data_IF_844242997394
#
_entry.id   IF_844242997394
#
_cell.length_a   1.000
_cell.length_b   1.000
_cell.length_c   1.000
_cell.angle_alpha   90.00
_cell.angle_beta   90.00
_cell.angle_gamma   90.00
#
_symmetry.space_group_name_H-M   'P 1'
#
loop_
_entity.id
_entity.type
_entity.pdbx_description
1 polymer ?
#
# COMPACT_ATOMS: atom_id res chain seq x y z
N UNK A 1 -8.20 -17.00 -27.92
CA UNK A 1 -7.01 -15.37 -27.56
C UNK A 1 -7.15 -14.87 -26.24
N UNK A 2 -6.70 -15.72 -24.96
CA UNK A 2 -6.58 -15.47 -23.88
C UNK A 2 -5.84 -14.34 -24.07
N UNK A 3 -6.32 -13.23 -24.30
CA UNK A 3 -5.16 -11.55 -23.63
C UNK A 3 -4.45 -11.90 -22.75
N UNK A 4 -3.38 -11.98 -21.94
CA UNK A 4 -2.42 -12.04 -20.91
C UNK A 4 -3.33 -11.21 -20.17
N UNK A 5 -4.17 -11.69 -18.80
CA UNK A 5 -4.07 -11.01 -18.01
C UNK A 5 -3.49 -10.60 -17.06
N UNK A 6 -1.85 -10.94 -17.15
CA UNK A 6 -0.80 -10.60 -16.59
C UNK A 6 -1.09 -8.81 -15.90
N UNK A 7 -0.87 -9.16 -14.67
CA UNK A 7 -1.02 -7.89 -13.70
C UNK A 7 0.38 -6.78 -14.50
N UNK A 8 0.13 -5.63 -14.32
CA UNK A 8 1.17 -4.79 -14.29
C UNK A 8 1.93 -4.32 -13.50
N UNK A 9 1.70 -4.87 -12.00
CA UNK A 9 2.65 -4.79 -10.92
C UNK A 9 1.91 -5.43 -10.30
N UNK A 10 2.49 -6.37 -9.09
CA UNK A 10 1.95 -7.18 -7.55
C UNK A 10 3.31 -6.68 -6.60
N UNK A 11 2.11 -5.90 -5.28
CA UNK A 11 3.15 -5.67 -3.97
C UNK A 11 3.32 -7.57 -3.14
N UNK A 12 4.68 -7.65 -3.18
CA UNK A 12 4.95 -8.91 -2.92
C UNK A 12 4.89 -8.90 -0.83
N UNK A 13 5.40 -7.29 -0.58
CA UNK A 13 5.52 -7.52 1.06
C UNK A 13 5.06 -6.18 1.46
N UNK A 14 5.17 -5.71 3.10
CA UNK A 14 4.80 -4.51 3.52
C UNK A 14 6.32 -4.32 4.19
N UNK A 15 7.18 -3.64 4.49
CA UNK A 15 8.54 -3.53 5.34
C UNK A 15 7.92 -2.13 6.42
N UNK A 16 9.01 -2.05 7.10
CA UNK A 16 9.39 -0.73 7.98
C UNK A 16 10.53 -0.40 7.58
N UNK A 17 10.75 1.17 8.09
CA UNK A 17 12.37 1.66 7.50
C UNK A 17 12.48 1.81 9.01
N UNK A 18 14.06 1.58 8.83
CA UNK A 18 15.25 1.60 10.07
C UNK A 18 16.55 2.15 9.58
N UNK A 19 17.40 2.35 10.53
CA UNK A 19 18.54 2.98 10.10
C UNK A 19 19.75 1.85 9.49
N UNK A 20 19.18 0.81 9.63
CA UNK A 20 20.04 -0.39 8.15
C UNK A 20 19.46 -0.66 7.37
N UNK A 21 17.99 -0.26 6.64
CA UNK A 21 17.53 -0.28 5.86
C UNK A 21 15.73 -0.72 5.97
N UNK A 22 15.31 -1.79 4.50
CA UNK A 22 13.80 -1.95 5.12
C UNK A 22 13.81 -3.72 5.99
N UNK A 23 13.18 -3.41 6.69
CA UNK A 23 12.59 -4.55 7.41
C UNK A 23 10.94 -4.91 7.05
N UNK A 24 11.08 -6.17 6.92
CA UNK A 24 9.94 -7.27 6.80
C UNK A 24 8.58 -6.71 8.00
N UNK A 25 7.71 -6.38 7.62
CA UNK A 25 6.37 -5.54 8.84
C UNK A 25 5.58 -7.24 8.53
N UNK A 26 5.15 -7.18 10.03
CA UNK A 26 4.69 -8.65 9.82
C UNK A 26 3.92 -8.49 11.52
N UNK A 27 3.23 -9.41 11.87
CA UNK A 27 2.25 -9.64 12.70
C UNK A 27 3.42 -9.84 13.77
N UNK A 28 4.36 -10.22 13.99
CA UNK A 28 6.01 -11.21 14.76
C UNK A 28 6.36 -9.91 14.98
N UNK A 29 6.46 -8.47 14.25
CA UNK A 29 7.31 -7.36 14.28
C UNK A 29 6.19 -6.08 14.12
N UNK A 30 5.62 -5.63 15.41
CA UNK A 30 5.51 -4.86 15.74
C UNK A 30 5.54 -3.37 15.55
N UNK A 31 4.38 -2.53 14.99
CA UNK A 31 5.16 -1.41 14.88
C UNK A 31 5.17 -0.48 16.51
N UNK A 32 5.67 0.17 17.11
CA UNK A 32 5.34 1.37 18.13
C UNK A 32 4.48 2.48 17.77
N UNK A 33 3.69 3.16 19.10
CA UNK A 33 2.99 3.87 18.46
C UNK A 33 3.77 5.15 17.97
N UNK A 34 5.77 5.79 18.31
CA UNK A 34 6.08 6.64 17.50
C UNK A 34 6.28 6.19 16.39
N UNK A 35 7.03 4.86 15.91
CA UNK A 35 6.93 4.67 14.77
C UNK A 35 5.52 5.18 13.73
N UNK A 36 4.66 4.66 14.14
CA UNK A 36 3.44 4.91 13.38
C UNK A 36 2.88 6.59 12.95
N UNK A 37 3.60 7.31 14.04
CA UNK A 37 3.35 8.61 13.88
C UNK A 37 4.39 9.53 13.32
N UNK A 38 5.64 8.78 12.83
CA UNK A 38 6.69 9.30 12.34
C UNK A 38 6.77 8.82 11.08
N UNK A 39 7.11 7.75 10.99
CA UNK A 39 7.96 6.73 10.09
C UNK A 39 6.81 6.25 8.71
N UNK A 40 6.20 5.96 7.40
CA UNK A 40 5.98 5.08 6.47
C UNK A 40 6.00 3.74 6.54
N UNK A 41 5.20 3.21 5.81
CA UNK A 41 4.82 2.02 5.26
C UNK A 41 5.53 1.81 4.53
N UNK A 42 6.60 0.92 4.09
CA UNK A 42 6.74 0.72 2.76
C UNK A 42 5.97 -0.07 2.23
N UNK A 43 6.00 -0.24 1.12
CA UNK A 43 5.56 -1.69 0.28
C UNK A 43 6.79 -2.17 -0.51
N UNK A 44 6.57 -3.32 -1.21
CA UNK A 44 7.60 -3.62 -2.62
C UNK A 44 6.84 -3.85 -3.67
N UNK A 45 6.76 -3.64 -4.53
CA UNK A 45 6.20 -3.57 -5.99
C UNK A 45 7.03 -4.47 -6.81
N UNK A 46 6.82 -5.31 -7.49
CA UNK A 46 7.47 -6.58 -8.56
C UNK A 46 7.06 -5.76 -9.35
N UNK A 47 7.67 -5.68 -10.52
CA UNK A 47 6.89 -5.15 -11.97
C UNK A 47 7.73 -5.90 -13.03
N UNK A 48 5.83 -6.43 -13.41
CA UNK A 48 6.09 -7.09 -14.81
C UNK A 48 6.89 -6.52 -15.95
N UNK A 49 7.74 -7.45 -16.73
CA UNK A 49 9.12 -7.07 -17.95
C UNK A 49 8.15 -6.42 -19.00
N UNK A 50 6.84 -7.20 -19.38
CA UNK A 50 6.22 -6.81 -20.26
C UNK A 50 5.31 -5.38 -20.43
N UNK A 51 5.61 -4.98 -19.14
CA UNK A 51 4.82 -3.45 -19.18
C UNK A 51 5.31 -2.49 -18.71
N UNK A 52 6.81 -2.58 -18.73
CA UNK A 52 8.13 -1.66 -18.40
C UNK A 52 8.05 -0.48 -18.43
N UNK A 53 6.68 0.23 -19.44
CA UNK A 53 6.67 1.58 -19.49
C UNK A 53 5.90 2.19 -19.33
N UNK A 54 4.78 0.98 -18.40
CA UNK A 54 3.66 1.21 -17.54
C UNK A 54 3.33 2.52 -16.74
N UNK A 55 2.64 3.33 -16.42
CA UNK A 55 2.51 4.53 -15.32
C UNK A 55 1.32 3.79 -14.22
N UNK A 56 1.89 4.03 -13.32
CA UNK A 56 0.62 3.09 -12.05
C UNK A 56 -0.11 3.98 -11.29
N UNK A 57 -1.36 3.26 -11.28
CA UNK A 57 -2.16 3.71 -10.40
C UNK A 57 -2.27 3.18 -9.06
N UNK A 58 -2.25 3.53 -8.09
CA UNK A 58 -2.35 2.58 -6.49
C UNK A 58 -3.52 3.34 -5.79
N UNK A 59 -3.69 2.06 -4.88
CA UNK A 59 -5.03 2.42 -3.71
C UNK A 59 -4.58 1.70 -2.80
N UNK A 60 -4.70 1.90 -1.58
CA UNK A 60 -4.38 1.24 0.04
C UNK A 60 -5.81 1.04 0.52
N UNK A 61 -5.90 -0.10 0.92
CA UNK A 61 -7.02 -0.65 1.96
C UNK A 61 -6.98 -0.98 2.87
N UNK A 62 -6.84 -0.33 3.63
CA UNK A 62 -6.79 -0.45 5.42
C UNK A 62 -7.72 -0.47 6.12
N UNK A 63 -7.59 -1.71 6.65
CA UNK A 63 -8.51 -2.28 8.11
C UNK A 63 -10.12 -2.51 6.48
N UNK A 64 -11.11 -2.04 6.90
CA UNK A 64 -12.51 -2.27 6.14
C UNK A 64 -12.87 -0.60 5.82
N UNK A 65 -12.01 0.08 5.80
CA UNK A 65 -12.08 1.60 5.34
C UNK A 65 -12.15 1.66 3.76
N UNK A 66 -13.02 2.40 3.18
CA UNK A 66 -12.72 3.10 1.99
C UNK A 66 -11.35 2.69 1.09
N UNK A 67 -11.48 2.59 -0.32
CA UNK A 67 -9.56 2.51 -0.34
C UNK A 67 -9.65 4.12 -1.00
N UNK A 68 -7.98 4.61 -0.13
CA UNK A 68 -7.24 5.63 -0.17
C UNK A 68 -6.27 5.43 -1.14
N UNK A 69 -6.50 6.89 -1.81
CA UNK A 69 -5.54 6.97 -3.41
C UNK A 69 -4.22 7.13 -2.69
N UNK A 70 -3.45 6.41 -3.63
CA UNK A 70 -1.61 6.98 -3.19
C UNK A 70 -1.81 7.78 -4.74
N UNK A 71 -0.54 8.25 -4.35
CA UNK A 71 0.13 9.06 -5.59
C UNK A 71 0.19 8.40 -6.93
N UNK A 72 -0.05 8.52 -8.19
CA UNK A 72 -0.44 7.66 -9.48
C UNK A 72 1.44 7.64 -9.71
N UNK A 73 2.36 6.43 -9.73
CA UNK A 73 3.79 6.37 -10.22
C UNK A 73 3.61 6.80 -11.35
N UNK A 74 4.70 7.89 -12.08
CA UNK A 74 4.93 7.95 -13.62
C UNK A 74 6.58 7.37 -13.96
N UNK A 75 6.63 6.32 -14.96
CA UNK A 75 7.53 5.95 -15.68
C UNK A 75 8.32 6.79 -16.10
N UNK A 76 9.40 6.86 -15.54
CA UNK A 76 10.84 7.22 -15.92
C UNK A 76 10.88 8.73 -14.83
N UNK A 77 10.16 9.28 -14.10
CA UNK A 77 9.82 10.22 -13.06
C UNK A 77 10.26 9.52 -11.52
N UNK A 78 9.02 9.26 -11.23
CA UNK A 78 8.54 8.77 -9.86
C UNK A 78 9.00 6.97 -9.77
N UNK A 79 8.99 6.34 -10.62
CA UNK A 79 9.48 4.99 -11.11
C UNK A 79 10.48 4.76 -12.36
N UNK A 80 11.82 4.35 -11.85
CA UNK A 80 12.73 4.21 -12.44
C UNK A 80 12.48 2.84 -13.42
N UNK A 81 13.26 3.40 -14.78
CA UNK A 81 13.12 2.08 -16.14
C UNK A 81 13.66 1.30 -15.88
N UNK A 82 13.80 0.07 -16.43
CA UNK A 82 14.36 -1.17 -16.46
C UNK A 82 14.52 -1.79 -15.09
N UNK A 83 13.98 -1.12 -13.81
CA UNK A 83 14.01 -1.79 -12.54
C UNK A 83 12.68 -3.30 -12.83
N UNK A 84 12.91 -3.81 -11.95
CA UNK A 84 11.91 -5.37 -11.31
C UNK A 84 11.08 -4.64 -10.15
N UNK A 85 12.05 -4.23 -8.99
CA UNK A 85 11.52 -4.05 -8.03
C UNK A 85 11.62 -2.84 -7.37
N UNK A 86 10.51 -2.30 -6.39
CA UNK A 86 10.72 -0.56 -6.52
C UNK A 86 9.83 -0.30 -5.28
N UNK A 87 10.59 0.04 -3.98
CA UNK A 87 9.84 0.36 -2.70
C UNK A 87 9.18 1.58 -2.97
N UNK A 88 7.24 2.16 -2.54
CA UNK A 88 7.12 2.27 -2.47
C UNK A 88 6.14 2.88 -1.13
N UNK A 89 5.74 4.12 -0.41
CA UNK A 89 5.05 4.10 0.59
C UNK A 89 3.70 4.78 0.86
N UNK A 90 3.17 4.66 1.94
CA UNK A 90 2.30 5.13 2.24
C UNK A 90 2.49 5.39 4.04
N UNK A 91 1.34 6.76 4.66
CA UNK A 91 0.72 6.33 5.92
C UNK A 91 0.06 6.12 6.27
N UNK A 92 0.33 5.28 7.37
CA UNK A 92 -1.19 5.29 8.20
C UNK A 92 -1.76 6.12 8.44
N UNK A 93 -2.93 6.46 8.45
CA UNK A 93 -4.34 7.45 8.26
C UNK A 93 -4.00 7.91 9.78
N UNK A 94 -4.44 9.13 10.35
CA UNK A 94 -4.00 9.84 11.57
C UNK A 94 -5.14 9.52 12.49
N UNK A 95 -5.04 9.64 13.80
CA UNK A 95 -5.90 9.49 14.84
C UNK A 95 -7.31 10.94 14.55
N UNK A 96 -7.55 10.71 13.63
CA UNK A 96 -9.32 11.43 12.93
C UNK A 96 -10.03 10.14 13.17
N UNK A 97 -11.71 10.55 13.82
CA UNK A 97 -12.57 9.53 14.05
C UNK A 97 -12.70 9.38 12.41
N UNK A 98 -12.28 8.33 11.53
CA UNK A 98 -13.04 7.97 10.69
C UNK A 98 -13.90 6.69 10.96
N UNK A 99 -14.34 7.10 9.71
CA UNK A 99 -15.77 5.42 9.59
C UNK A 99 -15.21 4.76 8.54
N UNK A 100 -15.65 3.37 8.76
CA UNK A 100 -15.83 2.41 7.82
C UNK A 100 -16.42 2.65 6.89
N UNK A 101 -16.63 1.37 5.82
CA UNK A 101 -17.69 1.49 4.88
C UNK A 101 -19.01 1.24 5.12
N UNK A 102 -19.26 0.93 6.56
CA UNK A 102 -20.54 0.53 7.17
C UNK A 102 -21.13 1.46 8.25
N UNK A 103 -19.84 2.52 8.28
CA UNK A 103 -20.02 4.09 8.99
C UNK A 103 -19.90 3.59 10.40
N UNK A 104 -19.03 2.82 10.63
CA UNK A 104 -18.66 2.07 11.94
C UNK A 104 -17.02 3.55 12.70
N UNK A 105 -16.85 3.73 13.80
CA UNK A 105 -15.92 4.44 14.01
C UNK A 105 -14.52 3.48 13.48
N UNK A 106 -13.79 3.66 13.48
CA UNK A 106 -12.37 3.37 13.33
C UNK A 106 -11.51 4.15 13.54
N UNK A 107 -10.23 3.66 14.29
CA UNK A 107 -8.72 4.32 14.81
C UNK A 107 -7.70 3.85 14.23
N UNK A 108 -7.55 4.19 12.97
CA UNK A 108 -6.36 3.37 12.02
C UNK A 108 -4.67 3.35 12.94
N UNK A 109 -4.53 3.76 13.97
CA UNK A 109 -3.49 3.95 14.71
C UNK A 109 -3.34 3.36 15.92
N UNK A 110 -4.61 2.93 16.72
CA UNK A 110 -4.95 2.14 17.54
C UNK A 110 -4.23 1.07 17.69
N UNK A 111 -3.44 0.61 19.06
CA UNK A 111 -3.01 -0.62 19.28
C UNK A 111 -3.85 -1.72 19.10
N UNK A 112 -3.16 -2.53 17.93
CA UNK A 112 -4.05 -3.96 17.94
C UNK A 112 -3.67 -4.37 16.53
N UNK A 113 -4.03 -5.06 15.86
CA UNK A 113 -3.90 -5.87 14.39
C UNK A 113 -4.67 -5.01 13.49
N UNK A 114 -3.87 -4.77 12.22
CA UNK A 114 -4.45 -4.46 11.29
C UNK A 114 -4.42 -4.88 10.40
N UNK A 115 -4.94 -4.95 9.11
CA UNK A 115 -4.87 -5.66 7.76
C UNK A 115 -4.82 -4.51 7.12
N UNK A 116 -3.96 -4.69 5.62
CA UNK A 116 -3.72 -4.14 4.60
C UNK A 116 -3.97 -4.84 3.39
N UNK A 117 -4.36 -4.14 2.41
CA UNK A 117 -4.36 -4.35 0.58
C UNK A 117 -4.10 -3.36 -0.40
N UNK A 118 -3.23 -3.62 -1.07
CA UNK A 118 -3.19 -2.76 -2.07
C UNK A 118 -3.43 -3.14 -3.34
N UNK A 119 -4.01 -2.38 -4.07
CA UNK A 119 -4.20 -2.37 -5.25
C UNK A 119 -3.55 -1.57 -6.28
N UNK A 120 -3.16 -2.28 -7.17
CA UNK A 120 -2.22 -1.50 -8.43
C UNK A 120 -3.03 -1.67 -9.74
N UNK A 121 -2.79 -0.98 -10.74
CA UNK A 121 -3.08 -1.11 -12.18
C UNK A 121 -2.90 -0.30 -12.93
N UNK A 122 -2.68 -0.34 -14.56
CA UNK A 122 -2.10 0.25 -15.45
C UNK A 122 -3.14 2.14 -15.42
N UNK A 123 -2.17 3.28 -14.98
CA UNK A 123 -2.59 4.32 -15.33
C UNK A 123 -2.91 4.56 -16.78
N UNK A 124 -4.35 4.99 -17.25
CA UNK A 124 -4.54 5.39 -18.43
C UNK A 124 -4.79 6.99 -18.15
N UNK A 125 -4.34 7.31 -19.58
CA UNK A 125 -4.51 9.05 -19.59
C UNK A 125 -5.98 9.43 -19.66
N UNK A 126 -6.66 8.45 -20.01
CA UNK A 126 -8.48 8.69 -20.08
C UNK A 126 -8.83 8.77 -18.75
N UNK A 127 -8.27 8.44 -17.34
CA UNK A 127 -8.83 8.50 -16.34
C UNK A 127 -8.48 9.27 -15.50
N UNK A 128 -7.89 10.42 -15.99
CA UNK A 128 -7.87 11.86 -15.13
C UNK A 128 -9.01 12.22 -15.14
N UNK A 129 -9.30 12.51 -13.59
CA UNK A 129 -10.87 12.71 -12.79
C UNK A 129 -11.61 12.10 -12.61
N UNK A 130 -11.63 10.29 -13.57
CA UNK A 130 -12.18 9.71 -13.74
C UNK A 130 -12.42 8.75 -12.27
N UNK A 131 -13.48 7.32 -12.13
CA UNK A 131 -13.12 6.57 -11.19
C UNK A 131 -11.49 5.43 -11.89
N UNK A 132 -11.22 5.16 -10.15
CA UNK A 132 -9.53 4.67 -11.53
C UNK A 132 -10.43 2.83 -11.17
N UNK A 133 -9.71 1.94 -12.32
CA UNK A 133 -9.91 0.94 -12.66
C UNK A 133 -8.86 -0.12 -12.32
N UNK A 134 -8.97 -0.81 -11.30
CA UNK A 134 -8.12 -2.18 -10.88
C UNK A 134 -8.51 -3.17 -11.67
N UNK A 135 -9.33 -3.41 -12.78
CA UNK A 135 -9.97 -4.71 -13.47
C UNK A 135 -8.39 -5.59 -14.12
N UNK A 136 -8.67 -7.19 -14.13
CA UNK A 136 -7.62 -7.52 -14.72
C UNK A 136 -7.47 -7.47 -16.14
N UNK A 137 -8.46 -6.66 -16.79
CA UNK A 137 -8.17 -5.64 -18.52
C UNK A 137 -7.66 -4.97 -18.04
N UNK A 138 -7.24 -4.44 -17.09
CA UNK A 138 -6.38 -2.83 -16.77
C UNK A 138 -5.17 -3.23 -16.51
N UNK A 139 -4.73 -4.33 -16.09
CA UNK A 139 -3.51 -4.77 -15.62
C UNK A 139 -3.70 -4.97 -14.00
N UNK A 140 -4.66 -4.91 -13.46
CA UNK A 140 -5.30 -4.72 -12.44
C UNK A 140 -4.64 -5.83 -11.47
N UNK A 141 -4.17 -5.47 -10.25
CA UNK A 141 -3.71 -7.07 -9.37
C UNK A 141 -4.47 -5.94 -7.98
N UNK A 142 -4.79 -6.92 -6.62
CA UNK A 142 -4.40 -6.86 -5.39
C UNK A 142 -3.89 -7.79 -4.39
N UNK A 143 -3.34 -6.79 -3.67
CA UNK A 143 -1.70 -7.75 -2.56
C UNK A 143 -2.86 -8.94 -2.04
N UNK A 144 -2.39 -9.70 -1.22
CA UNK A 144 -2.60 -10.53 -0.45
C UNK A 144 -3.32 -9.69 0.56
N UNK A 145 -3.61 -10.18 1.90
CA UNK A 145 -3.65 -9.71 3.03
C UNK A 145 -2.51 -9.07 3.91
N UNK A 146 -1.88 -8.81 3.96
CA UNK A 146 -1.26 -8.24 4.84
C UNK A 146 -1.77 -8.03 6.47
N UNK A 147 -1.07 -8.61 7.51
CA UNK A 147 -1.22 -8.41 8.80
C UNK A 147 0.08 -7.26 9.36
N UNK A 148 -0.39 -6.06 9.97
CA UNK A 148 0.66 -5.71 10.50
C UNK A 148 -0.21 -5.45 11.92
N UNK A 149 0.52 -5.46 12.90
CA UNK A 149 0.37 -5.21 14.45
C UNK A 149 0.92 -3.84 14.80
N UNK A 150 0.49 -3.10 15.66
CA UNK A 150 0.48 -2.01 16.52
C UNK A 150 0.96 -2.30 18.39
N UNK A 151 1.74 -1.82 18.81
CA UNK A 151 1.81 -2.32 19.47
C UNK A 151 0.96 -1.35 20.68
N UNK A 152 0.50 -1.90 21.65
CA UNK A 152 0.09 -0.71 22.99
C UNK A 152 1.68 0.08 23.91
N UNK A 153 1.23 1.43 23.55
CA UNK A 153 2.08 1.84 24.37
C UNK A 153 2.45 1.25 26.14
N UNK A 154 4.00 0.59 26.07
CA UNK A 154 3.78 0.52 27.67
C UNK A 154 4.15 1.34 28.64
N UNK A 155 2.56 1.30 29.09
CA UNK A 155 2.49 2.66 30.12
C UNK A 155 3.58 1.81 31.25
N UNK A 156 4.67 2.57 31.50
CA UNK A 156 5.56 2.10 32.34
C UNK A 156 6.66 3.03 32.53
N UNK A 157 6.79 4.11 32.88
CA UNK A 157 7.70 5.26 33.82
C UNK A 157 6.82 6.09 34.06
N UNK A 158 5.97 6.21 35.12
CA UNK A 158 5.60 7.49 36.30
C UNK A 158 5.10 6.67 37.67
#
# INVERSE_FOLDING_TARGET
MDSDLTPVATVTGLYRGTFCGLEPLTRDTPLTLEEVRRNPVFYELELHDEHEDADLIIDVIYDNMAPMRLQDLMRGTDLPRGIRFWPDWFEIPPYREMRDIDGRRVYPRAPGTHTVRIRTARRKREQRGKTRNFSPANGGSTSPVFELTIAADRDGDR
#
